data_IF_686651673408
#
_entry.id   IF_686651673408
#
_cell.length_a   1.000
_cell.length_b   1.000
_cell.length_c   1.000
_cell.angle_alpha   90.00
_cell.angle_beta   90.00
_cell.angle_gamma   90.00
#
_symmetry.space_group_name_H-M   'P 1'
#
loop_
_entity.id
_entity.type
_entity.pdbx_description
1 polymer ?
#
# COMPACT_ATOMS: atom_id res chain seq x y z
N UNK A 1 -65.66 -7.94 -14.38
CA UNK A 1 -64.46 -8.33 -14.87
C UNK A 1 -65.49 -9.90 -15.43
N UNK A 2 -65.18 -9.91 -16.36
CA UNK A 2 -65.99 -10.81 -17.37
C UNK A 2 -65.94 -12.66 -16.85
N UNK A 3 -67.27 -13.34 -16.71
CA UNK A 3 -66.81 -14.53 -16.13
C UNK A 3 -65.69 -15.73 -16.74
N UNK A 4 -65.75 -15.31 -18.22
CA UNK A 4 -64.67 -16.07 -18.81
C UNK A 4 -63.36 -15.65 -18.10
N UNK A 5 -62.89 -14.73 -17.58
CA UNK A 5 -61.63 -14.22 -17.37
C UNK A 5 -61.33 -14.86 -15.88
N UNK A 6 -62.62 -15.36 -15.00
CA UNK A 6 -62.04 -16.00 -13.80
C UNK A 6 -61.68 -18.03 -13.73
N UNK A 7 -62.41 -17.75 -15.19
CA UNK A 7 -62.59 -19.10 -15.72
C UNK A 7 -61.00 -19.73 -16.39
N UNK A 8 -60.79 -18.60 -16.86
CA UNK A 8 -59.13 -18.74 -17.39
C UNK A 8 -58.11 -18.54 -16.37
N UNK A 9 -58.54 -18.18 -15.17
CA UNK A 9 -57.53 -17.92 -13.93
C UNK A 9 -57.49 -19.12 -13.35
N UNK A 10 -58.60 -19.85 -13.23
CA UNK A 10 -58.19 -20.97 -12.14
C UNK A 10 -57.71 -22.16 -13.20
N UNK A 11 -58.05 -22.12 -14.71
CA UNK A 11 -57.01 -23.61 -15.43
C UNK A 11 -55.51 -22.90 -14.96
N UNK A 12 -54.96 -21.72 -15.49
CA UNK A 12 -53.90 -21.06 -15.11
C UNK A 12 -53.13 -21.35 -13.74
N UNK A 13 -54.29 -21.45 -12.37
CA UNK A 13 -53.60 -21.96 -11.36
C UNK A 13 -53.05 -23.66 -11.07
N UNK A 14 -53.87 -24.44 -11.96
CA UNK A 14 -53.88 -25.54 -11.86
C UNK A 14 -52.91 -26.46 -12.55
N UNK A 15 -52.40 -25.86 -13.79
CA UNK A 15 -51.09 -26.05 -14.37
C UNK A 15 -49.70 -25.90 -14.25
N UNK A 16 -49.54 -25.06 -13.18
CA UNK A 16 -48.49 -24.67 -12.44
C UNK A 16 -48.60 -24.97 -11.30
N UNK A 17 -49.26 -26.32 -10.49
CA UNK A 17 -49.01 -26.74 -9.34
C UNK A 17 -48.24 -27.86 -9.55
N UNK A 18 -47.98 -28.39 -11.00
CA UNK A 18 -47.77 -29.74 -10.74
C UNK A 18 -45.64 -30.39 -11.28
N UNK A 19 -45.34 -29.09 -11.28
CA UNK A 19 -44.05 -28.90 -11.77
C UNK A 19 -43.05 -28.66 -11.01
N UNK A 20 -42.86 -28.67 -9.65
CA UNK A 20 -41.56 -28.57 -8.71
C UNK A 20 -41.97 -29.86 -7.55
N UNK A 21 -41.97 -31.54 -7.70
CA UNK A 21 -40.99 -31.79 -6.51
C UNK A 21 -39.87 -32.23 -6.85
N UNK A 22 -38.69 -31.33 -7.67
CA UNK A 22 -37.07 -31.52 -7.31
C UNK A 22 -36.92 -31.52 -5.62
N UNK A 23 -36.97 -33.21 -5.03
CA UNK A 23 -36.64 -33.57 -3.95
C UNK A 23 -35.01 -32.64 -3.82
N UNK A 24 -34.91 -31.38 -3.17
CA UNK A 24 -34.03 -30.77 -2.30
C UNK A 24 -34.04 -32.13 -1.32
N UNK A 25 -32.85 -32.88 -1.70
CA UNK A 25 -32.32 -33.85 -0.49
C UNK A 25 -31.34 -32.51 0.20
N UNK A 26 -31.95 -32.04 1.70
CA UNK A 26 -31.38 -31.44 2.42
C UNK A 26 -29.87 -32.21 2.58
N UNK A 27 -28.57 -31.74 2.11
CA UNK A 27 -27.50 -32.18 2.44
C UNK A 27 -27.42 -31.51 3.50
N UNK A 28 -27.52 -31.47 4.58
CA UNK A 28 -26.83 -31.42 6.45
C UNK A 28 -25.79 -30.70 5.77
N UNK A 29 -25.94 -29.07 4.98
CA UNK A 29 -24.20 -28.53 5.37
C UNK A 29 -23.38 -29.34 6.57
N UNK A 30 -23.08 -30.37 6.63
CA UNK A 30 -21.71 -31.00 7.62
C UNK A 30 -20.83 -29.53 7.85
N UNK A 31 -20.75 -28.92 9.01
CA UNK A 31 -20.14 -27.81 9.58
C UNK A 31 -18.89 -28.36 9.09
N UNK A 32 -18.22 -27.57 8.40
CA UNK A 32 -16.56 -28.09 7.61
C UNK A 32 -15.98 -28.47 8.97
N UNK A 33 -15.56 -29.55 8.67
CA UNK A 33 -14.09 -29.87 9.92
C UNK A 33 -13.19 -28.80 10.22
N UNK A 34 -13.07 -28.51 11.43
CA UNK A 34 -12.19 -27.49 11.63
C UNK A 34 -10.66 -27.76 10.89
N UNK A 35 -10.30 -27.10 10.00
CA UNK A 35 -8.93 -27.24 9.74
C UNK A 35 -8.20 -27.39 10.97
N UNK A 36 -7.62 -29.01 10.56
CA UNK A 36 -6.25 -29.33 11.89
C UNK A 36 -5.27 -28.35 11.60
N UNK A 37 -5.04 -27.57 12.69
CA UNK A 37 -4.48 -26.31 13.21
C UNK A 37 -3.08 -26.76 12.87
N UNK A 38 -2.44 -27.63 12.76
CA UNK A 38 -1.14 -28.21 12.45
C UNK A 38 -0.29 -27.32 11.05
N UNK A 39 -1.34 -27.96 10.32
CA UNK A 39 -0.97 -27.96 8.61
C UNK A 39 -0.70 -26.45 8.17
N UNK A 40 -1.47 -25.59 8.56
CA UNK A 40 -1.54 -24.08 7.72
C UNK A 40 -0.45 -23.17 8.28
N UNK A 41 0.51 -23.15 9.48
CA UNK A 41 1.35 -22.66 9.86
C UNK A 41 2.79 -22.82 9.62
N UNK A 42 3.48 -21.54 9.48
CA UNK A 42 5.05 -21.58 8.68
C UNK A 42 4.91 -21.40 10.39
N UNK A 43 6.45 -22.47 10.84
CA UNK A 43 7.07 -22.49 11.99
C UNK A 43 8.52 -21.21 11.94
N UNK A 44 9.10 -20.44 13.44
CA UNK A 44 10.32 -19.78 12.87
C UNK A 44 11.65 -20.87 12.20
N UNK A 45 11.40 -21.95 12.43
CA UNK A 45 12.84 -22.72 11.55
C UNK A 45 12.48 -22.74 10.14
N UNK A 46 11.01 -22.89 9.29
CA UNK A 46 10.54 -23.17 8.78
C UNK A 46 10.51 -21.75 7.54
N UNK A 47 10.66 -20.48 8.25
CA UNK A 47 10.72 -19.22 8.00
C UNK A 47 12.12 -18.84 8.06
N UNK A 48 12.86 -19.34 8.58
CA UNK A 48 14.41 -19.00 8.22
C UNK A 48 14.56 -19.56 6.75
N UNK A 49 14.23 -20.92 6.53
CA UNK A 49 14.80 -21.62 5.68
C UNK A 49 14.01 -20.96 4.24
N UNK A 50 13.15 -20.81 4.58
CA UNK A 50 11.97 -19.73 2.69
C UNK A 50 13.20 -18.19 2.92
N UNK A 51 13.44 -18.01 4.33
CA UNK A 51 14.50 -16.86 3.27
C UNK A 51 15.43 -17.01 3.26
N UNK A 52 16.56 -18.01 3.37
CA UNK A 52 17.67 -18.65 2.73
C UNK A 52 17.52 -18.67 1.36
N UNK A 53 16.56 -19.64 1.51
CA UNK A 53 16.04 -20.36 -0.35
C UNK A 53 15.88 -18.87 -1.07
N UNK A 54 15.06 -18.03 -0.37
CA UNK A 54 14.57 -16.62 -1.17
C UNK A 54 15.75 -15.64 -1.29
N UNK A 55 16.96 -15.88 -0.26
CA UNK A 55 18.31 -14.94 -0.50
C UNK A 55 19.15 -15.85 -1.84
N UNK A 56 19.04 -17.18 -2.07
CA UNK A 56 20.08 -17.86 -2.79
C UNK A 56 19.49 -17.61 -3.92
N UNK A 57 18.06 -17.61 -4.44
CA UNK A 57 17.45 -17.28 -5.94
C UNK A 57 17.56 -15.93 -6.23
N UNK A 58 17.20 -14.75 -5.19
CA UNK A 58 17.03 -13.40 -5.26
C UNK A 58 18.09 -12.82 -5.06
N UNK A 59 19.18 -13.13 -4.12
CA UNK A 59 19.82 -12.10 -3.69
C UNK A 59 21.17 -11.87 -4.74
N UNK A 60 22.07 -10.75 -4.29
CA UNK A 60 22.85 -10.19 -5.24
C UNK A 60 23.83 -11.40 -4.79
N UNK A 61 24.68 -11.29 -5.83
CA UNK A 61 25.73 -11.67 -5.09
C UNK A 61 26.36 -11.90 -3.81
N UNK A 62 26.58 -10.59 -3.14
CA UNK A 62 27.22 -10.31 -1.45
C UNK A 62 25.96 -11.00 -0.74
N UNK A 63 24.87 -10.87 -0.64
CA UNK A 63 24.17 -11.35 0.35
C UNK A 63 23.87 -12.92 0.28
N UNK A 64 23.97 -14.08 -1.14
CA UNK A 64 24.09 -14.99 -1.04
C UNK A 64 25.30 -15.65 -1.00
N UNK A 65 26.33 -14.75 -1.09
CA UNK A 65 27.74 -15.59 -0.64
C UNK A 65 27.88 -15.29 0.86
N UNK A 66 27.29 -14.36 1.74
CA UNK A 66 27.15 -14.22 3.23
C UNK A 66 25.98 -15.21 3.92
N UNK A 67 25.10 -15.09 3.04
CA UNK A 67 23.93 -16.37 3.57
C UNK A 67 24.58 -17.45 3.98
N UNK A 68 25.72 -17.90 2.45
CA UNK A 68 26.18 -19.28 2.71
C UNK A 68 27.12 -19.50 3.55
N UNK A 69 28.37 -18.48 4.16
CA UNK A 69 29.06 -18.19 4.74
C UNK A 69 29.06 -17.99 6.20
N UNK A 70 27.80 -18.42 6.62
CA UNK A 70 27.66 -18.29 7.74
C UNK A 70 26.92 -17.19 8.86
N UNK A 71 26.49 -16.27 7.37
CA UNK A 71 26.12 -14.81 8.27
C UNK A 71 24.80 -15.41 8.80
N UNK A 72 24.36 -14.62 9.98
CA UNK A 72 23.41 -14.72 10.63
C UNK A 72 21.71 -14.23 10.27
N UNK A 73 21.55 -15.08 10.09
CA UNK A 73 19.79 -15.25 9.80
C UNK A 73 19.07 -15.15 10.91
N UNK A 74 18.24 -13.97 11.68
CA UNK A 74 17.76 -13.82 12.56
C UNK A 74 16.68 -12.98 12.44
N UNK A 75 15.19 -13.93 13.24
CA UNK A 75 14.38 -13.30 13.67
C UNK A 75 14.30 -11.97 14.49
N UNK A 76 13.58 -10.78 13.97
CA UNK A 76 13.94 -9.27 14.49
C UNK A 76 12.12 -8.75 14.79
N UNK A 77 11.37 -9.22 14.24
CA UNK A 77 9.98 -8.93 14.43
C UNK A 77 8.73 -10.04 14.10
N UNK A 78 7.81 -9.83 14.65
CA UNK A 78 6.67 -10.68 14.46
C UNK A 78 5.47 -10.30 15.03
N UNK A 79 4.30 -10.39 14.43
CA UNK A 79 3.31 -9.60 15.41
C UNK A 79 2.84 -10.06 16.26
N UNK A 80 3.12 -11.02 17.03
CA UNK A 80 3.08 -11.69 18.36
C UNK A 80 4.30 -10.93 19.70
N UNK A 81 3.62 -10.43 20.84
CA UNK A 81 4.74 -10.09 21.25
C UNK A 81 4.61 -11.36 22.63
N UNK A 82 5.75 -11.27 22.93
CA UNK A 82 6.57 -12.45 23.51
C UNK A 82 6.13 -12.13 25.38
N UNK A 83 5.27 -12.42 25.66
CA UNK A 83 5.01 -12.46 27.46
C UNK A 83 3.50 -13.17 27.89
N UNK A 84 2.59 -13.32 26.93
CA UNK A 84 1.69 -13.93 27.94
C UNK A 84 1.07 -15.14 27.53
N UNK A 85 0.41 -16.80 28.77
CA UNK A 85 0.46 -17.58 28.20
C UNK A 85 -0.49 -17.79 26.88
N UNK A 86 -1.62 -16.96 26.88
CA UNK A 86 -2.13 -16.92 25.85
C UNK A 86 -1.31 -17.06 24.41
N UNK A 87 0.06 -16.49 24.40
CA UNK A 87 1.13 -16.15 23.00
C UNK A 87 1.41 -17.45 22.63
N UNK A 88 1.97 -18.37 24.23
CA UNK A 88 2.69 -19.80 23.92
C UNK A 88 1.80 -20.66 22.85
N UNK A 89 0.91 -20.55 22.54
CA UNK A 89 0.29 -21.77 21.37
C UNK A 89 0.18 -20.43 19.98
N UNK A 90 0.36 -19.32 20.06
CA UNK A 90 -0.18 -18.50 19.08
C UNK A 90 0.85 -18.67 17.91
N UNK A 91 0.49 -18.44 16.64
CA UNK A 91 1.35 -18.68 15.35
C UNK A 91 1.25 -17.03 14.41
N UNK A 92 2.85 -16.93 14.72
CA UNK A 92 2.55 -15.27 13.78
C UNK A 92 1.93 -15.33 12.58
N UNK A 93 1.71 -13.92 11.92
CA UNK A 93 0.82 -14.09 10.83
C UNK A 93 2.29 -13.60 9.79
N UNK A 94 3.49 -12.89 10.26
CA UNK A 94 4.56 -13.07 9.62
C UNK A 94 5.87 -13.14 10.89
N UNK A 95 7.33 -13.29 9.72
CA UNK A 95 8.79 -13.26 10.01
C UNK A 95 9.29 -12.09 9.46
N UNK A 96 9.99 -11.24 9.70
CA UNK A 96 11.07 -10.65 9.73
C UNK A 96 12.50 -11.12 10.24
N UNK A 97 13.14 -11.18 8.88
CA UNK A 97 14.15 -11.87 9.38
C UNK A 97 15.92 -10.76 8.81
N UNK A 98 16.53 -10.83 9.64
CA UNK A 98 17.54 -9.72 9.17
C UNK A 98 18.47 -10.93 8.70
N UNK A 99 19.37 -10.53 7.69
CA UNK A 99 20.73 -11.31 7.24
C UNK A 99 21.58 -10.04 7.56
N UNK A 100 22.19 -10.44 8.80
CA UNK A 100 23.09 -9.59 9.65
C UNK A 100 22.77 -7.84 9.41
N UNK A 101 23.99 -7.19 9.24
CA UNK A 101 23.52 -5.73 9.12
C UNK A 101 22.86 -5.67 7.55
N UNK A 102 22.83 -6.05 6.98
CA UNK A 102 22.75 -6.12 5.51
C UNK A 102 21.72 -6.34 4.22
N UNK A 103 20.49 -6.92 4.94
CA UNK A 103 19.63 -7.53 4.33
C UNK A 103 18.09 -7.72 5.16
N UNK A 104 16.93 -8.04 4.41
CA UNK A 104 16.19 -8.29 5.23
C UNK A 104 15.37 -9.06 4.56
N UNK A 105 14.29 -10.23 4.82
CA UNK A 105 13.59 -10.61 3.79
C UNK A 105 11.74 -11.14 5.58
N UNK A 106 10.76 -10.64 4.73
CA UNK A 106 9.76 -10.99 5.24
C UNK A 106 8.96 -12.02 5.21
N UNK A 107 8.94 -12.92 5.89
CA UNK A 107 8.27 -14.32 5.50
C UNK A 107 7.00 -14.80 5.84
N UNK A 108 5.59 -14.78 5.17
CA UNK A 108 4.45 -15.34 5.70
C UNK A 108 4.73 -16.07 6.87
N UNK A 109 3.44 -16.38 8.42
CA UNK A 109 3.50 -17.37 8.67
C UNK A 109 2.43 -18.31 8.45
N UNK A 110 2.21 -17.94 7.38
CA UNK A 110 0.77 -19.33 6.40
C UNK A 110 1.57 -19.72 5.64
N UNK A 111 0.82 -21.22 5.66
CA UNK A 111 1.52 -22.41 4.28
C UNK A 111 0.51 -21.94 3.28
N UNK A 112 -0.23 -21.23 3.17
CA UNK A 112 -1.90 -20.99 2.12
C UNK A 112 -1.81 -19.21 1.48
N UNK A 113 -0.29 -18.59 1.68
CA UNK A 113 -0.28 -17.14 1.30
C UNK A 113 1.11 -17.52 0.57
N UNK A 114 1.39 -16.15 0.16
CA UNK A 114 2.97 -16.08 -0.84
C UNK A 114 3.83 -16.31 0.19
N UNK A 115 5.18 -16.82 0.39
CA UNK A 115 5.34 -17.51 1.47
C UNK A 115 6.33 -16.45 1.73
N UNK A 116 6.93 -15.34 1.02
CA UNK A 116 7.83 -13.99 0.61
C UNK A 116 6.75 -13.18 0.83
N UNK A 117 6.65 -11.93 1.84
CA UNK A 117 5.90 -10.85 1.51
C UNK A 117 7.18 -9.38 1.33
N UNK A 118 7.72 -9.68 1.56
CA UNK A 118 9.13 -8.46 1.35
C UNK A 118 10.11 -8.33 1.73
N UNK A 119 11.07 -7.99 0.85
CA UNK A 119 12.47 -8.05 1.24
C UNK A 119 13.22 -6.58 0.80
N UNK A 120 14.43 -6.61 1.72
CA UNK A 120 15.58 -5.70 1.01
C UNK A 120 16.95 -6.29 1.07
N UNK A 121 17.43 -6.16 -0.01
CA UNK A 121 18.91 -6.02 -0.04
C UNK A 121 20.17 -5.10 -0.01
N UNK A 122 19.64 -3.79 0.48
CA UNK A 122 20.34 -3.20 0.66
C UNK A 122 20.40 -2.30 2.18
N UNK A 123 19.60 -2.85 3.24
CA UNK A 123 19.58 -2.33 4.29
C UNK A 123 19.05 -3.68 5.36
N UNK A 124 19.31 -3.51 6.66
CA UNK A 124 18.50 -4.52 7.73
C UNK A 124 17.15 -3.96 7.93
N UNK A 125 16.12 -4.50 8.50
CA UNK A 125 15.00 -4.08 8.93
C UNK A 125 14.85 -3.40 10.53
N UNK A 126 14.74 -2.24 10.86
CA UNK A 126 15.48 -1.53 12.28
C UNK A 126 13.95 -1.65 12.95
N UNK A 127 13.65 -2.04 13.95
CA UNK A 127 12.70 -2.30 14.86
C UNK A 127 12.60 -1.20 15.63
N UNK A 128 13.60 -0.39 16.31
CA UNK A 128 13.49 0.78 17.02
C UNK A 128 12.43 1.99 16.92
N UNK A 129 12.04 1.78 15.45
CA UNK A 129 11.51 3.03 14.70
C UNK A 129 11.05 2.61 13.55
N UNK A 130 9.86 1.84 13.65
CA UNK A 130 9.19 1.58 12.45
C UNK A 130 8.39 2.48 11.84
N UNK A 131 8.91 2.78 10.28
CA UNK A 131 8.19 3.93 9.66
C UNK A 131 5.99 3.30 9.63
N UNK A 132 5.45 4.73 10.02
CA UNK A 132 3.95 4.34 9.87
C UNK A 132 3.67 3.36 8.92
N UNK A 133 3.95 3.96 7.56
CA UNK A 133 3.39 3.51 6.17
C UNK A 133 3.94 1.63 6.18
N UNK A 134 5.06 1.22 6.74
CA UNK A 134 5.46 -0.67 6.75
C UNK A 134 4.97 -0.94 7.94
N UNK A 135 3.90 -0.05 9.06
CA UNK A 135 3.44 -0.69 9.98
C UNK A 135 2.19 -1.17 9.69
N UNK A 136 1.46 -0.20 8.86
CA UNK A 136 0.27 -0.06 7.83
C UNK A 136 0.13 -1.72 7.04
N UNK A 137 1.52 -1.89 6.36
CA UNK A 137 1.72 -2.81 5.38
C UNK A 137 1.63 -4.02 6.48
N UNK A 138 2.76 -4.55 7.97
CA UNK A 138 1.96 -5.19 8.26
C UNK A 138 0.88 -6.07 9.04
N UNK A 139 0.02 -4.73 9.55
CA UNK A 139 -1.04 -4.52 9.69
C UNK A 139 -2.21 -5.68 9.12
N UNK A 140 -2.39 -5.52 7.69
CA UNK A 140 -2.71 -5.24 6.58
C UNK A 140 -2.06 -7.28 6.42
N UNK A 141 -1.16 -7.39 6.86
CA UNK A 141 -0.74 -8.92 6.16
C UNK A 141 -1.11 -9.80 7.03
N UNK A 142 -0.95 -8.84 8.75
CA UNK A 142 -1.81 -9.78 9.76
C UNK A 142 -2.96 -9.98 9.30
N UNK A 143 -4.08 -9.07 8.89
CA UNK A 143 -5.28 -9.39 8.67
C UNK A 143 -5.49 -10.64 7.31
N UNK A 144 -4.94 -10.04 6.62
CA UNK A 144 -4.86 -11.28 5.66
C UNK A 144 -4.26 -12.44 5.65
N UNK A 145 -3.03 -12.75 6.67
CA UNK A 145 -3.04 -14.37 6.68
C UNK A 145 -4.01 -14.63 7.75
N UNK A 146 -4.47 -14.15 8.54
CA UNK A 146 -5.74 -14.68 9.96
C UNK A 146 -6.96 -15.40 8.93
N UNK A 147 -7.35 -13.77 7.85
CA UNK A 147 -8.32 -14.46 7.05
C UNK A 147 -7.78 -15.71 6.30
N UNK A 148 -6.75 -15.56 5.87
CA UNK A 148 -6.50 -16.92 4.62
C UNK A 148 -6.62 -17.75 5.78
N UNK A 149 -5.88 -18.05 6.75
CA UNK A 149 -6.00 -19.39 7.53
C UNK A 149 -7.21 -20.16 8.01
N UNK A 150 -8.53 -18.99 7.78
CA UNK A 150 -9.53 -19.58 8.06
C UNK A 150 -9.95 -20.15 7.30
N UNK A 151 -10.30 -19.37 6.09
CA UNK A 151 -10.80 -19.39 4.79
C UNK A 151 -10.27 -20.42 3.85
N UNK A 152 -9.37 -20.62 3.66
CA UNK A 152 -8.31 -21.36 2.41
C UNK A 152 -8.30 -22.86 3.28
N UNK A 153 -8.37 -24.40 2.41
CA UNK A 153 -7.85 -25.13 2.72
C UNK A 153 -6.60 -25.57 2.17
N UNK A 154 -5.63 -26.13 2.98
CA UNK A 154 -4.52 -26.66 2.39
C UNK A 154 -4.71 -27.37 1.27
N UNK A 155 -4.28 -27.36 -0.01
CA UNK A 155 -4.38 -28.51 -1.26
C UNK A 155 -3.02 -28.50 -1.53
N UNK A 156 -2.67 -29.52 -2.68
CA UNK A 156 -1.48 -29.97 -3.18
C UNK A 156 -1.13 -28.54 -4.51
N UNK A 157 -2.22 -28.31 -4.87
CA UNK A 157 -1.92 -27.19 -5.83
C UNK A 157 -1.38 -25.84 -5.36
N UNK A 158 -1.40 -25.31 -3.76
CA UNK A 158 -0.93 -24.56 -2.67
C UNK A 158 0.20 -24.77 -2.66
N UNK A 159 0.55 -26.11 -2.00
CA UNK A 159 1.90 -26.26 -1.91
C UNK A 159 2.71 -26.65 -3.41
N UNK A 160 2.05 -26.94 -4.24
CA UNK A 160 2.78 -27.25 -5.54
C UNK A 160 3.46 -25.48 -6.45
N UNK A 161 2.31 -24.48 -6.09
CA UNK A 161 2.56 -23.45 -6.38
C UNK A 161 3.73 -22.32 -5.06
N UNK A 162 3.57 -22.58 -3.95
CA UNK A 162 4.59 -22.42 -2.78
C UNK A 162 6.19 -22.53 -3.62
N UNK A 163 5.92 -24.38 -3.54
CA UNK A 163 7.28 -25.04 -4.09
C UNK A 163 8.10 -24.24 -5.22
N UNK A 164 7.21 -24.11 -6.42
CA UNK A 164 7.51 -23.53 -7.48
C UNK A 164 8.17 -22.09 -7.56
N UNK A 165 7.68 -21.32 -6.53
CA UNK A 165 7.89 -19.88 -5.85
C UNK A 165 9.20 -19.97 -4.77
N UNK A 166 9.37 -21.30 -4.54
CA UNK A 166 10.79 -21.49 -3.86
C UNK A 166 11.59 -21.74 -4.51
N UNK A 167 11.32 -22.68 -5.34
CA UNK A 167 12.38 -23.61 -6.02
C UNK A 167 12.61 -23.40 -7.31
N UNK A 168 11.68 -22.44 -8.11
CA UNK A 168 12.32 -21.43 -8.95
C UNK A 168 13.56 -21.03 -9.51
N UNK A 169 13.90 -21.85 -10.07
CA UNK A 169 15.42 -21.45 -10.24
C UNK A 169 15.79 -20.39 -11.25
N UNK A 170 16.48 -19.39 -11.16
CA UNK A 170 16.42 -17.72 -11.17
C UNK A 170 16.11 -17.68 -12.76
N UNK A 171 14.99 -16.88 -13.00
CA UNK A 171 14.48 -16.22 -13.04
C UNK A 171 14.97 -14.97 -11.97
N UNK A 172 15.75 -14.90 -11.51
CA UNK A 172 16.05 -13.31 -10.77
C UNK A 172 14.85 -12.83 -10.91
N UNK A 173 14.35 -12.55 -9.37
CA UNK A 173 13.36 -10.75 -9.98
C UNK A 173 13.84 -10.34 -10.22
N UNK A 174 13.95 -10.28 -11.56
CA UNK A 174 15.01 -8.68 -12.11
C UNK A 174 13.92 -7.79 -11.72
N UNK A 175 14.50 -6.57 -11.04
CA UNK A 175 13.41 -5.59 -10.98
C UNK A 175 13.54 -4.84 -12.92
N UNK A 176 11.92 -4.80 -13.00
CA UNK A 176 11.84 -4.19 -14.56
C UNK A 176 11.93 -3.02 -14.55
N UNK A 177 11.21 -1.82 -13.66
CA UNK A 177 12.08 -1.05 -13.12
C UNK A 177 12.87 -0.95 -11.94
N UNK A 178 13.93 -0.07 -11.84
CA UNK A 178 14.52 0.16 -10.34
C UNK A 178 14.14 1.06 -9.69
N UNK A 179 14.69 1.36 -8.71
CA UNK A 179 14.07 2.30 -7.49
C UNK A 179 14.24 4.18 -8.43
N UNK A 180 13.34 4.55 -9.25
CA UNK A 180 13.73 5.73 -9.82
C UNK A 180 14.10 6.67 -8.94
N UNK A 181 13.64 6.95 -7.62
CA UNK A 181 14.41 7.70 -6.63
C UNK A 181 15.88 7.64 -6.43
N UNK A 182 16.41 6.37 -6.91
CA UNK A 182 17.87 6.12 -6.43
C UNK A 182 17.93 6.47 -5.22
N UNK A 183 19.18 7.65 -5.39
CA UNK A 183 19.78 8.12 -3.68
C UNK A 183 18.76 9.35 -3.04
N UNK A 184 17.50 9.81 -3.54
CA UNK A 184 16.90 10.25 -2.98
C UNK A 184 15.97 9.73 -1.49
N UNK A 185 16.79 10.35 -0.71
CA UNK A 185 16.25 9.27 0.80
C UNK A 185 15.65 10.50 1.61
N UNK A 186 14.81 11.11 1.64
CA UNK A 186 14.57 12.29 2.64
C UNK A 186 13.53 11.83 3.53
N UNK A 187 13.28 12.96 4.67
CA UNK A 187 13.00 12.27 5.90
C UNK A 187 11.90 13.38 6.32
N UNK A 188 11.39 13.26 7.69
CA UNK A 188 10.45 14.25 7.45
C UNK A 188 10.83 15.20 8.89
N UNK A 189 11.96 14.81 9.61
CA UNK A 189 13.01 15.68 9.98
C UNK A 189 14.23 14.32 10.75
N UNK A 190 14.92 15.08 11.74
CA UNK A 190 15.47 16.42 11.81
C UNK A 190 15.47 17.22 10.57
N UNK A 191 16.10 18.29 10.58
CA UNK A 191 16.49 19.92 9.43
C UNK A 191 15.44 19.90 8.41
N UNK A 192 14.72 18.53 8.15
CA UNK A 192 13.61 18.96 6.92
C UNK A 192 12.44 19.87 7.67
N UNK A 193 12.37 20.04 8.46
CA UNK A 193 11.35 20.63 9.36
C UNK A 193 12.16 21.44 10.01
N UNK A 194 12.87 22.55 9.82
CA UNK A 194 13.63 23.77 10.12
C UNK A 194 12.53 25.09 9.90
N UNK A 195 11.82 25.21 8.78
CA UNK A 195 10.87 26.59 9.01
C UNK A 195 9.18 25.68 9.51
N UNK A 196 8.95 24.30 9.50
CA UNK A 196 7.58 24.04 9.80
C UNK A 196 7.37 24.64 11.48
N UNK A 197 6.32 24.92 11.74
CA UNK A 197 5.98 25.50 13.40
C UNK A 197 6.54 24.71 14.44
N UNK A 198 6.76 25.56 15.34
CA UNK A 198 7.91 24.65 16.96
C UNK A 198 8.09 23.24 16.14
N UNK A 199 9.08 23.19 15.17
CA UNK A 199 9.66 22.08 14.96
C UNK A 199 9.06 20.80 14.72
N UNK A 200 7.69 20.84 14.50
CA UNK A 200 6.75 19.53 14.16
C UNK A 200 7.55 18.90 12.45
N UNK A 201 6.92 17.77 12.42
CA UNK A 201 7.77 17.18 11.39
C UNK A 201 7.08 17.91 9.98
N UNK A 202 7.74 17.87 8.73
CA UNK A 202 7.36 17.94 7.41
C UNK A 202 5.99 17.43 7.63
N UNK A 203 5.49 16.23 7.65
CA UNK A 203 4.56 15.61 7.18
C UNK A 203 4.69 14.64 5.82
N UNK A 204 4.03 13.29 5.86
CA UNK A 204 4.33 12.59 4.76
C UNK A 204 3.94 12.67 3.64
N UNK A 205 2.70 13.43 3.43
CA UNK A 205 2.25 13.60 2.07
C UNK A 205 3.15 14.87 1.60
N UNK A 206 4.04 15.71 1.83
CA UNK A 206 4.47 16.74 1.44
C UNK A 206 6.34 15.83 1.04
N UNK A 207 6.89 15.21 2.08
CA UNK A 207 7.30 14.83 2.19
C UNK A 207 7.74 13.72 0.99
N UNK A 208 6.63 12.98 0.60
CA UNK A 208 6.75 12.16 -0.37
C UNK A 208 6.59 12.84 -1.89
N UNK A 209 5.88 13.79 -1.85
CA UNK A 209 5.62 15.09 -3.04
C UNK A 209 6.90 15.78 -3.43
N UNK A 210 7.78 16.03 -2.40
CA UNK A 210 8.85 16.61 -2.19
C UNK A 210 10.07 15.90 -2.75
N UNK A 211 10.34 14.47 -2.36
CA UNK A 211 11.22 13.98 -2.98
C UNK A 211 11.02 13.32 -4.69
N UNK A 212 9.43 13.15 -5.33
CA UNK A 212 9.24 13.07 -6.42
C UNK A 212 10.09 14.73 -7.37
N UNK A 213 9.56 15.68 -6.49
CA UNK A 213 9.91 16.46 -7.28
C UNK A 213 11.27 17.08 -7.25
N UNK A 214 12.00 16.36 -6.12
CA UNK A 214 13.61 16.89 -6.03
C UNK A 214 14.09 15.86 -7.32
N UNK A 215 13.66 14.43 -7.50
CA UNK A 215 14.20 13.59 -8.72
C UNK A 215 13.68 14.39 -10.06
N UNK A 216 12.83 15.20 -10.54
CA UNK A 216 12.80 15.91 -11.41
C UNK A 216 13.65 17.27 -11.30
N UNK A 217 14.03 17.98 -10.72
CA UNK A 217 14.29 19.31 -10.53
C UNK A 217 13.57 20.19 -11.19
N UNK A 218 12.57 20.32 -10.43
CA UNK A 218 11.13 20.78 -11.11
C UNK A 218 10.00 21.24 -10.13
N UNK A 219 9.39 22.97 -10.52
CA UNK A 219 10.02 23.63 -11.60
C UNK A 219 11.99 24.84 -11.35
N UNK A 220 12.02 24.93 -12.18
CA UNK A 220 13.00 26.05 -11.31
C UNK A 220 12.49 27.27 -10.60
N UNK A 221 11.36 27.59 -10.62
CA UNK A 221 10.54 28.69 -10.54
C UNK A 221 9.20 28.38 -10.04
N UNK A 222 8.51 28.49 -8.82
CA UNK A 222 7.59 28.18 -8.69
C UNK A 222 6.49 29.43 -9.00
N UNK A 223 5.25 29.92 -8.67
CA UNK A 223 3.94 30.71 -9.05
C UNK A 223 3.60 31.14 -8.15
N UNK A 224 3.03 32.75 -7.69
CA UNK A 224 2.27 32.81 -6.46
C UNK A 224 2.13 32.96 -4.99
N UNK A 225 1.27 33.15 -4.21
CA UNK A 225 1.54 32.60 -3.06
C UNK A 225 0.18 32.03 -2.47
N UNK A 226 0.26 31.60 -1.19
CA UNK A 226 -0.35 30.38 -0.52
C UNK A 226 -0.67 31.17 1.39
N UNK A 227 -1.75 31.04 1.67
CA UNK A 227 -1.62 31.57 2.85
C UNK A 227 -2.76 30.66 3.25
N UNK A 228 -2.61 30.18 4.87
CA UNK A 228 -3.88 29.33 5.29
C UNK A 228 -4.00 29.57 6.75
N UNK A 229 -5.58 29.53 7.79
CA UNK A 229 -5.41 29.01 9.23
C UNK A 229 -4.93 28.43 9.51
N UNK A 230 -4.05 28.27 10.59
CA UNK A 230 -3.57 26.88 11.57
C UNK A 230 -3.47 26.62 12.72
N UNK A 231 -3.69 25.85 13.33
CA UNK A 231 -3.70 25.90 14.76
C UNK A 231 -2.42 26.72 15.69
N UNK A 232 -1.48 26.94 14.46
CA UNK A 232 -0.31 27.89 15.10
C UNK A 232 -0.17 29.18 14.91
N UNK A 233 -1.54 29.50 14.00
CA UNK A 233 -1.55 30.72 13.85
C UNK A 233 -1.71 30.88 11.71
N UNK A 234 -1.78 32.42 11.23
CA UNK A 234 -1.61 32.27 9.75
C UNK A 234 -0.06 31.44 9.52
N UNK A 235 -0.35 30.56 8.64
CA UNK A 235 1.00 30.02 7.71
C UNK A 235 0.79 30.46 6.39
N UNK A 236 1.66 31.18 5.96
CA UNK A 236 2.22 31.30 4.40
C UNK A 236 3.37 31.15 4.00
N UNK A 237 3.54 30.74 2.32
CA UNK A 237 4.36 30.95 1.44
C UNK A 237 4.29 31.74 0.20
N UNK A 238 5.19 32.18 -0.05
CA UNK A 238 5.19 32.64 -1.63
C UNK A 238 6.29 31.63 -2.45
N UNK A 239 5.63 31.26 -3.31
CA UNK A 239 6.17 30.31 -4.67
C UNK A 239 7.35 31.22 -5.64
N UNK A 240 6.68 32.46 -5.54
CA UNK A 240 7.62 33.47 -6.56
C UNK A 240 9.32 33.14 -6.38
N UNK A 241 10.03 31.93 -6.22
CA UNK A 241 11.47 32.06 -6.24
C UNK A 241 11.88 31.01 -6.73
N UNK A 242 13.40 31.21 -7.11
CA UNK A 242 13.94 30.12 -7.81
C UNK A 242 14.59 29.35 -6.76
N UNK A 243 14.30 28.34 -7.33
CA UNK A 243 14.79 26.31 -6.54
C UNK A 243 15.79 26.56 -6.73
N UNK A 244 16.84 26.25 -5.68
CA UNK A 244 17.92 25.93 -6.21
C UNK A 244 18.24 24.45 -5.79
N UNK A 245 18.09 23.76 -7.04
CA UNK A 245 18.24 22.08 -6.67
C UNK A 245 19.08 21.36 -6.63
N UNK A 246 20.44 22.16 -6.91
CA UNK A 246 21.37 21.86 -6.40
C UNK A 246 22.01 21.66 -5.40
N UNK A 247 21.71 22.68 -4.65
CA UNK A 247 21.90 22.99 -3.25
C UNK A 247 21.37 21.89 -2.15
N UNK A 248 20.36 21.07 -3.34
CA UNK A 248 19.33 19.96 -2.38
C UNK A 248 20.08 18.75 -2.71
N UNK A 249 20.89 18.25 -1.31
CA UNK A 249 21.18 16.89 -1.59
C UNK A 249 20.01 15.70 -1.74
N UNK A 250 20.59 14.42 -2.28
CA UNK A 250 19.76 13.57 -2.64
C UNK A 250 19.63 12.63 -1.23
N UNK A 251 20.60 12.20 -0.43
CA UNK A 251 20.80 11.37 0.27
C UNK A 251 20.41 12.20 1.43
N UNK A 252 19.64 11.45 2.66
CA UNK A 252 19.67 11.82 3.98
C UNK A 252 20.19 13.11 4.46
N UNK A 253 19.87 14.32 5.25
CA UNK A 253 20.49 14.85 5.59
C UNK A 253 21.24 15.00 6.93
N UNK A 254 22.13 14.98 7.05
CA UNK A 254 22.81 14.67 8.17
C UNK A 254 23.18 16.66 9.02
N UNK A 255 22.98 17.37 8.38
CA UNK A 255 23.16 18.55 8.93
C UNK A 255 21.56 19.75 8.56
N UNK A 256 21.59 20.55 8.97
CA UNK A 256 20.68 21.97 8.42
C UNK A 256 20.81 22.40 6.66
N UNK A 257 19.89 22.15 6.24
CA UNK A 257 20.21 22.93 4.81
C UNK A 257 18.67 23.21 4.62
N UNK A 258 18.76 24.91 4.55
CA UNK A 258 17.92 25.79 4.64
C UNK A 258 17.01 25.37 3.38
N UNK A 259 17.88 25.11 2.08
CA UNK A 259 16.93 25.04 0.76
C UNK A 259 16.07 24.11 0.99
N UNK A 260 16.55 22.84 1.18
CA UNK A 260 15.65 21.27 1.53
C UNK A 260 14.39 22.21 2.43
N UNK A 261 14.91 22.35 3.65
CA UNK A 261 13.71 22.63 4.78
C UNK A 261 13.07 23.96 3.59
N UNK A 262 13.55 24.83 3.41
CA UNK A 262 12.15 25.51 2.76
C UNK A 262 11.31 25.22 1.70
N UNK A 263 12.09 24.65 0.74
CA UNK A 263 11.14 23.61 -0.25
C UNK A 263 10.20 22.79 0.55
N UNK A 264 10.61 22.11 1.68
CA UNK A 264 9.46 20.80 2.11
C UNK A 264 8.69 21.81 2.83
N UNK A 265 8.75 22.75 3.48
CA UNK A 265 7.64 23.75 4.29
C UNK A 265 6.69 24.21 3.07
N UNK A 266 7.51 24.72 1.78
CA UNK A 266 6.65 25.41 0.79
C UNK A 266 5.54 24.10 0.48
N UNK A 267 5.83 22.53 -0.13
CA UNK A 267 5.14 21.51 -0.15
C UNK A 267 4.09 22.09 0.46
N UNK A 268 4.38 21.66 2.37
CA UNK A 268 3.39 21.23 3.52
C UNK A 268 2.09 22.89 3.23
N UNK A 269 2.97 23.92 2.85
CA UNK A 269 2.20 25.01 2.61
C UNK A 269 1.06 24.81 1.80
N UNK A 270 1.47 24.76 0.85
CA UNK A 270 0.75 24.42 -0.78
C UNK A 270 -0.31 23.23 -0.01
N UNK A 271 -0.52 22.00 1.01
CA UNK A 271 -1.25 21.37 0.89
C UNK A 271 -2.05 21.60 2.29
N UNK A 272 -2.18 22.85 2.64
CA UNK A 272 -2.45 23.13 3.82
C UNK A 272 -2.39 22.56 5.25
N UNK A 273 -1.18 22.09 5.29
CA UNK A 273 -1.23 21.07 6.43
C UNK A 273 -1.32 20.85 7.36
N UNK A 274 -1.75 20.46 8.14
CA UNK A 274 -2.28 20.48 9.75
C UNK A 274 -0.70 19.85 10.55
N UNK A 275 -0.24 20.48 11.16
CA UNK A 275 1.39 20.36 11.77
C UNK A 275 0.88 19.99 12.86
N UNK A 276 1.51 19.25 13.45
CA UNK A 276 1.66 18.79 15.00
C UNK A 276 3.11 17.59 15.24
N UNK A 277 2.89 18.18 16.97
CA UNK A 277 4.49 17.56 17.04
C UNK A 277 3.94 15.83 16.96
N UNK A 278 3.17 15.28 17.14
CA UNK A 278 2.90 13.71 17.01
C UNK A 278 2.75 13.07 15.74
N UNK A 279 2.72 14.11 15.09
CA UNK A 279 2.42 13.86 13.29
C UNK A 279 1.63 14.85 12.33
N UNK A 280 2.49 15.25 11.25
CA UNK A 280 1.80 16.52 10.39
C UNK A 280 1.30 15.74 9.69
N UNK A 281 -0.03 16.01 9.40
CA UNK A 281 -0.96 15.74 8.06
C UNK A 281 -1.88 16.53 7.21
N UNK A 282 -2.11 15.89 5.95
CA UNK A 282 -2.85 16.73 4.89
C UNK A 282 -3.74 15.16 4.13
N UNK A 283 -4.27 16.12 3.17
CA UNK A 283 -5.07 15.00 2.13
C UNK A 283 -4.02 15.06 1.47
N UNK A 284 -4.24 13.39 0.73
CA UNK A 284 -3.07 13.49 -0.46
C UNK A 284 -4.16 13.99 -1.96
N UNK A 285 -5.09 14.29 -1.77
CA UNK A 285 -5.89 14.24 -2.69
C UNK A 285 -5.79 15.80 -3.21
N UNK A 286 -4.87 16.68 -2.36
CA UNK A 286 -4.77 17.96 -2.48
C UNK A 286 -3.37 18.33 -3.21
N UNK A 287 -2.50 17.32 -3.20
CA UNK A 287 -1.21 17.24 -3.90
C UNK A 287 -1.54 17.74 -5.69
N UNK A 288 -2.02 17.20 -6.35
CA UNK A 288 -2.44 17.19 -8.01
C UNK A 288 -2.58 19.25 -7.97
N UNK A 289 -3.92 19.32 -7.17
CA UNK A 289 -4.74 20.80 -7.46
C UNK A 289 -3.27 21.85 -6.54
N UNK A 290 -2.28 21.40 -5.73
CA UNK A 290 -1.10 22.46 -5.35
C UNK A 290 0.56 22.47 -6.63
N UNK A 291 0.62 20.94 -6.95
CA UNK A 291 1.19 20.83 -8.28
C UNK A 291 1.10 21.96 -9.38
N UNK A 292 -0.05 22.18 -9.56
CA UNK A 292 -0.68 22.96 -11.09
C UNK A 292 -0.76 24.10 -10.87
N UNK A 293 -1.23 24.38 -9.20
CA UNK A 293 -0.96 25.86 -9.11
C UNK A 293 0.03 26.77 -8.62
N UNK A 294 0.83 26.54 -8.25
CA UNK A 294 1.70 26.66 -7.36
C UNK A 294 3.06 26.47 -8.27
N UNK A 295 3.23 25.25 -8.86
CA UNK A 295 5.27 24.62 -9.33
C UNK A 295 4.49 23.88 -11.10
N UNK A 296 3.68 24.36 -11.59
CA UNK A 296 3.51 24.64 -13.31
C UNK A 296 3.16 23.34 -13.18
N UNK A 297 3.10 22.13 -12.59
CA UNK A 297 2.70 20.94 -13.12
C UNK A 297 1.85 20.72 -14.13
N UNK A 298 2.04 19.89 -15.05
CA UNK A 298 0.41 19.72 -16.44
C UNK A 298 -0.40 19.27 -16.01
N UNK A 299 -1.84 20.35 -16.66
CA UNK A 299 -3.03 19.64 -16.04
C UNK A 299 -3.82 17.93 -16.04
N UNK A 300 -3.23 16.90 -16.55
CA UNK A 300 -3.22 15.81 -16.42
C UNK A 300 -2.73 15.15 -14.73
N UNK A 301 -1.83 15.78 -14.12
CA UNK A 301 -1.69 15.49 -13.06
C UNK A 301 -2.87 15.21 -11.85
N UNK A 302 -3.21 14.23 -11.62
CA UNK A 302 -4.53 13.77 -11.03
C UNK A 302 -4.57 12.64 -9.99
N UNK A 303 -5.34 12.40 -9.28
CA UNK A 303 -5.48 11.13 -8.01
C UNK A 303 -6.65 9.86 -8.70
N UNK A 304 -6.57 9.17 -8.07
CA UNK A 304 -6.72 7.66 -8.47
C UNK A 304 -7.08 6.95 -7.26
N UNK A 305 -8.18 6.69 -7.37
CA UNK A 305 -8.80 5.95 -5.69
C UNK A 305 -8.35 4.31 -5.91
N UNK A 306 -8.44 3.44 -5.33
CA UNK A 306 -8.41 2.10 -5.73
C UNK A 306 -9.15 1.24 -5.36
N UNK A 307 -10.62 1.60 -5.00
CA UNK A 307 -11.80 1.35 -4.95
C UNK A 307 -12.70 1.62 -6.16
N UNK A 308 -11.92 2.09 -7.18
CA UNK A 308 -12.55 2.24 -8.66
C UNK A 308 -11.79 1.40 -9.55
N UNK A 309 -10.60 0.32 -9.14
CA UNK A 309 -10.12 -0.24 -9.72
C UNK A 309 -10.27 -1.82 -9.63
N UNK A 310 -10.12 -2.52 -10.36
CA UNK A 310 -10.01 -4.31 -9.87
C UNK A 310 -8.79 -4.25 -9.44
N UNK A 311 -8.19 -5.52 -8.67
CA UNK A 311 -6.97 -5.58 -8.67
C UNK A 311 -5.70 -5.51 -9.70
N UNK A 312 -6.04 -5.91 -10.59
CA UNK A 312 -5.39 -6.07 -12.20
C UNK A 312 -4.92 -4.79 -12.50
N UNK A 313 -6.03 -4.71 -12.81
CA UNK A 313 -6.12 -3.03 -13.06
C UNK A 313 -5.21 -1.59 -12.20
N UNK A 314 -5.63 -2.21 -10.71
CA UNK A 314 -4.79 -1.44 -10.41
C UNK A 314 -3.03 -1.13 -10.21
N UNK A 315 -2.97 -2.68 -10.34
CA UNK A 315 -1.29 -3.36 -10.82
C UNK A 315 -0.66 -2.73 -12.15
N UNK A 316 -1.41 -3.00 -13.29
CA UNK A 316 -1.47 -2.36 -14.43
C UNK A 316 -1.43 -0.65 -14.24
N UNK A 317 -2.32 0.28 -13.73
CA UNK A 317 -2.21 1.60 -13.43
C UNK A 317 -0.90 1.73 -12.72
N UNK A 318 -0.19 1.51 -11.80
CA UNK A 318 1.15 1.51 -10.79
C UNK A 318 2.09 1.09 -11.57
N UNK A 319 2.14 -0.32 -12.66
CA UNK A 319 3.22 -0.51 -13.51
C UNK A 319 3.48 0.51 -15.02
N UNK A 320 2.35 0.71 -14.91
CA UNK A 320 2.64 2.09 -16.37
C UNK A 320 3.34 3.18 -15.90
N UNK A 321 2.68 3.47 -14.65
CA UNK A 321 3.82 4.73 -14.18
C UNK A 321 4.92 4.47 -14.50
N UNK A 322 5.05 3.69 -13.73
CA UNK A 322 6.77 3.22 -13.28
C UNK A 322 7.38 2.83 -14.68
N UNK A 323 6.74 2.15 -15.85
CA UNK A 323 7.45 1.89 -17.08
C UNK A 323 7.68 3.31 -17.87
N UNK A 324 6.90 4.33 -17.48
CA UNK A 324 7.03 5.34 -17.74
C UNK A 324 8.31 6.74 -17.32
N UNK A 325 8.86 6.02 -16.43
CA UNK A 325 9.90 6.43 -15.73
C UNK A 325 9.30 7.98 -14.34
N UNK A 326 7.55 7.21 -14.34
CA UNK A 326 7.34 8.11 -13.41
C UNK A 326 6.64 7.65 -12.02
N UNK A 327 7.80 8.12 -10.76
CA UNK A 327 7.21 7.23 -9.39
C UNK A 327 6.18 7.66 -9.35
N UNK A 328 5.58 6.85 -8.13
CA UNK A 328 3.77 7.12 -7.85
C UNK A 328 3.94 7.65 -6.47
N UNK A 329 3.51 8.67 -6.02
CA UNK A 329 2.92 9.32 -4.63
C UNK A 329 1.61 8.59 -4.02
N UNK A 330 2.47 7.20 -3.07
CA UNK A 330 1.08 6.31 -2.95
C UNK A 330 0.81 6.64 -1.49
N UNK A 331 -0.56 6.32 -1.44
CA UNK A 331 -1.82 6.22 0.27
C UNK A 331 -2.32 5.31 0.30
N UNK A 332 -1.47 4.86 1.93
CA UNK A 332 -2.24 3.73 2.26
C UNK A 332 -2.63 4.17 3.60
N UNK A 333 -3.97 3.60 4.01
CA UNK A 333 -4.80 3.61 5.74
C UNK A 333 -4.94 2.33 6.17
N UNK A 334 -5.10 2.36 7.34
CA UNK A 334 -5.77 1.33 8.22
C UNK A 334 -6.65 1.98 9.34
N UNK A 335 -6.75 1.15 10.22
CA UNK A 335 -7.74 2.14 11.46
C UNK A 335 -6.32 2.92 12.55
N UNK A 336 -5.02 2.67 11.99
CA UNK A 336 -4.18 3.75 12.78
C UNK A 336 -3.87 4.63 12.32
N UNK A 337 -4.61 4.76 10.94
CA UNK A 337 -4.57 6.21 10.07
C UNK A 337 -3.82 5.85 9.04
N UNK A 338 -3.07 6.85 8.08
CA UNK A 338 -3.00 6.92 6.81
C UNK A 338 -1.64 7.26 6.67
N UNK A 339 -0.51 7.15 5.79
CA UNK A 339 0.69 6.90 5.42
C UNK A 339 0.73 7.44 3.92
N UNK A 340 1.25 8.52 3.81
CA UNK A 340 1.85 9.11 2.13
C UNK A 340 3.23 8.96 2.11
N UNK A 341 3.88 7.95 0.94
CA UNK A 341 5.48 7.50 0.51
C UNK A 341 5.19 7.11 -0.55
N UNK A 342 6.32 6.74 -1.64
CA UNK A 342 6.57 6.75 -2.64
C UNK A 342 6.51 5.52 -3.08
N UNK A 343 5.73 4.83 -4.34
CA UNK A 343 6.31 3.53 -4.88
C UNK A 343 7.53 4.26 -6.01
N UNK A 344 8.18 3.62 -6.63
CA UNK A 344 9.01 3.98 -7.42
C UNK A 344 10.15 2.56 -7.75
N UNK A 345 9.56 1.65 -7.70
CA UNK A 345 10.04 0.39 -8.86
C UNK A 345 9.28 -0.76 -8.56
N UNK A 346 9.69 -1.68 -9.32
CA UNK A 346 8.71 -3.36 -9.05
C UNK A 346 9.74 -4.40 -10.03
N UNK A 347 9.59 -5.67 -9.40
CA UNK A 347 9.84 -6.90 -10.04
C UNK A 347 9.46 -7.41 -11.02
N UNK A 348 9.85 -8.52 -11.76
CA UNK A 348 9.10 -9.40 -12.43
C UNK A 348 7.52 -10.37 -11.75
N UNK A 349 7.94 -10.57 -10.43
CA UNK A 349 6.75 -10.87 -9.57
C UNK A 349 6.37 -10.14 -8.83
N UNK A 350 6.18 -8.66 -9.32
CA UNK A 350 5.16 -8.10 -8.54
C UNK A 350 5.46 -7.85 -7.38
N UNK A 351 6.66 -7.76 -6.87
CA UNK A 351 7.13 -6.76 -5.50
C UNK A 351 7.32 -5.45 -5.93
N UNK A 352 6.91 -4.58 -5.38
CA UNK A 352 6.94 -3.30 -5.31
C UNK A 352 8.08 -2.77 -4.72
N UNK A 353 8.77 -1.83 -5.15
CA UNK A 353 9.56 -1.01 -4.02
C UNK A 353 8.84 0.30 -3.63
N UNK A 354 9.49 0.63 -2.28
CA UNK A 354 9.20 1.59 -1.42
C UNK A 354 9.86 2.59 -1.10
N UNK A 355 9.90 3.85 -1.02
CA UNK A 355 10.24 4.76 -0.11
C UNK A 355 9.49 5.47 0.85
N UNK A 356 9.66 4.85 2.32
CA UNK A 356 8.67 5.34 3.04
C UNK A 356 8.66 6.79 3.47
N UNK A 357 9.90 7.78 3.13
CA UNK A 357 9.82 9.29 3.12
C UNK A 357 10.40 9.57 4.75
N UNK A 358 11.49 8.15 5.29
CA UNK A 358 12.37 8.28 6.68
C UNK A 358 13.62 7.80 6.46
N UNK A 359 14.04 8.42 5.75
CA UNK A 359 15.38 8.67 5.57
C UNK A 359 16.07 7.23 4.95
N UNK A 360 15.40 6.59 4.22
CA UNK A 360 15.72 5.63 3.75
C UNK A 360 15.55 4.24 4.63
N UNK A 361 15.17 4.40 5.55
CA UNK A 361 14.75 3.25 6.65
C UNK A 361 13.65 2.38 6.55
N UNK A 362 14.09 1.26 6.28
CA UNK A 362 12.96 -0.12 6.06
C UNK A 362 12.41 0.24 4.48
N UNK A 363 13.11 0.78 3.77
CA UNK A 363 12.94 1.14 2.53
C UNK A 363 12.88 -0.43 1.62
N UNK A 364 12.72 -1.10 0.64
CA UNK A 364 12.43 -1.96 0.28
C UNK A 364 11.64 -2.84 -0.83
N UNK A 365 11.62 -4.02 -1.22
CA UNK A 365 10.19 -4.90 -2.43
C UNK A 365 9.02 -5.64 -1.40
N UNK A 366 7.79 -5.30 -1.67
CA UNK A 366 7.05 -6.03 -0.72
C UNK A 366 5.81 -5.90 -1.87
N UNK A 367 4.69 -7.10 -1.69
CA UNK A 367 3.74 -7.52 -2.21
C UNK A 367 2.37 -6.32 -1.96
N UNK A 368 1.83 -5.93 -2.41
CA UNK A 368 0.46 -5.00 -1.93
C UNK A 368 -0.34 -6.14 -1.41
N UNK A 369 -0.50 -7.29 -1.42
CA UNK A 369 -1.27 -8.69 -0.73
C UNK A 369 -0.67 -9.50 -0.15
N UNK A 370 -0.63 -10.19 1.04
CA UNK A 370 -0.36 -10.97 1.56
C UNK A 370 -1.45 -12.73 0.32
N UNK A 371 -2.30 -12.27 0.08
CA UNK A 371 -2.82 -12.99 -0.66
C UNK A 371 -2.64 -13.07 -2.41
N UNK A 372 -2.22 -14.34 -3.19
CA UNK A 372 -2.35 -14.59 -4.39
C UNK A 372 -3.86 -14.58 -5.16
N UNK A 373 -4.31 -12.81 -5.60
CA UNK A 373 -5.52 -13.29 -6.21
C UNK A 373 -5.76 -13.60 -7.39
N UNK A 374 -4.68 -14.14 -8.18
CA UNK A 374 -5.00 -14.41 -9.29
C UNK A 374 -5.19 -16.67 -9.20
N UNK A 375 -4.41 -17.02 -8.15
CA UNK A 375 -4.44 -18.78 -8.04
C UNK A 375 -5.47 -18.75 -7.29
N UNK A 376 -5.56 -18.23 -6.21
CA UNK A 376 -6.98 -19.00 -5.12
C UNK A 376 -8.28 -18.35 -5.47
N UNK A 377 -8.52 -18.18 -6.16
CA UNK A 377 -9.99 -17.65 -6.89
C UNK A 377 -10.82 -16.62 -5.71
N UNK A 378 -9.84 -16.20 -4.92
CA UNK A 378 -10.46 -15.03 -3.78
C UNK A 378 -10.25 -13.64 -4.57
N UNK A 379 -11.52 -13.32 -5.27
CA UNK A 379 -11.65 -11.75 -5.47
C UNK A 379 -11.63 -11.22 -4.42
N UNK A 380 -10.51 -10.27 -4.45
CA UNK A 380 -10.45 -9.45 -2.64
C UNK A 380 -11.11 -9.39 -1.55
N UNK A 381 -11.21 -10.33 -0.86
CA UNK A 381 -11.32 -10.28 0.72
C UNK A 381 -12.01 -8.87 1.03
N UNK A 382 -13.33 -8.43 1.08
CA UNK A 382 -13.78 -7.13 2.18
C UNK A 382 -13.41 -6.87 3.65
N UNK A 383 -12.24 -7.42 3.71
CA UNK A 383 -12.09 -7.60 5.60
C UNK A 383 -11.10 -6.34 5.26
N UNK A 384 -11.30 -5.19 6.12
CA UNK A 384 -10.18 -4.36 6.54
C UNK A 384 -8.98 -4.69 6.53
N UNK A 385 -8.17 -3.03 5.90
CA UNK A 385 -6.90 -3.70 5.94
C UNK A 385 -6.12 -2.56 4.73
N UNK A 386 -5.22 -2.58 4.30
CA UNK A 386 -4.77 -1.71 3.36
C UNK A 386 -5.20 -1.55 2.07
N UNK A 387 -6.17 -2.17 1.63
CA UNK A 387 -7.07 -2.10 0.78
C UNK A 387 -8.38 -1.35 1.36
N UNK A 388 -8.62 -0.43 2.39
CA UNK A 388 -9.01 0.46 2.57
C UNK A 388 -8.60 1.96 2.42
N UNK A 389 -8.97 2.52 1.43
CA UNK A 389 -8.21 4.24 1.68
C UNK A 389 -6.81 4.06 0.59
N UNK A 390 -6.82 3.34 0.01
CA UNK A 390 -5.29 3.54 -1.35
C UNK A 390 -5.48 3.91 -1.85
N UNK A 391 -4.65 5.14 -2.53
CA UNK A 391 -4.76 5.90 -3.33
C UNK A 391 -3.55 6.66 -3.95
N UNK A 392 -3.24 6.74 -5.29
CA UNK A 392 -2.24 7.16 -6.12
C UNK A 392 -2.31 8.59 -6.80
N UNK A 393 -1.02 9.35 -6.96
CA UNK A 393 -1.05 10.20 -7.27
C UNK A 393 -0.33 9.71 -8.86
N UNK A 394 -0.33 10.30 -10.31
CA UNK A 394 -0.44 9.30 -11.36
C UNK A 394 -0.14 10.57 -12.38
N UNK A 395 0.64 10.63 -13.33
CA UNK A 395 1.08 11.48 -14.08
C UNK A 395 1.90 12.40 -13.68
N UNK A 396 2.83 12.18 -12.77
CA UNK A 396 3.76 13.01 -11.80
C UNK A 396 4.69 12.97 -12.33
N UNK A 397 4.54 14.18 -13.22
CA UNK A 397 5.81 14.66 -14.07
C UNK A 397 5.99 16.10 -14.48
N UNK A 398 6.92 16.52 -15.03
CA UNK A 398 7.30 17.92 -15.65
C UNK A 398 6.40 17.72 -17.07
N UNK A 399 5.62 19.13 -17.74
CA UNK A 399 5.51 19.29 -19.28
C UNK A 399 6.54 18.66 -19.80
N UNK A 400 6.24 18.20 -20.88
CA UNK A 400 7.27 17.33 -22.04
C UNK A 400 7.81 15.91 -21.48
N UNK A 401 7.21 15.42 -20.66
CA UNK A 401 7.66 14.07 -19.71
C UNK A 401 6.92 12.98 -20.52
N UNK A 402 7.09 11.90 -20.82
CA UNK A 402 6.08 11.03 -21.46
C UNK A 402 4.81 11.16 -21.49
N UNK A 403 4.32 10.71 -22.48
CA UNK A 403 2.68 10.82 -22.94
C UNK A 403 2.42 9.10 -21.93
N UNK A 404 1.30 9.62 -21.23
CA UNK A 404 1.21 8.83 -20.01
C UNK A 404 -0.25 7.51 -21.37
N UNK A 405 0.09 6.32 -21.14
CA UNK A 405 -0.39 5.60 -21.74
C UNK A 405 -2.41 5.79 -21.58
N UNK A 406 -3.35 5.46 -22.12
CA UNK A 406 -4.33 5.36 -21.20
C UNK A 406 -4.55 4.35 -20.04
N UNK A 407 -5.58 5.20 -18.84
CA UNK A 407 -5.60 4.36 -18.11
C UNK A 407 -6.81 3.71 -18.13
N UNK A 408 -6.55 2.18 -17.23
CA UNK A 408 -7.36 1.35 -17.29
C UNK A 408 -8.85 2.13 -16.99
N UNK A 409 -9.73 2.16 -17.59
CA UNK A 409 -11.41 2.37 -17.51
C UNK A 409 -11.52 2.32 -15.69
N UNK A 410 -12.11 2.79 -14.55
CA UNK A 410 -12.33 2.36 -13.75
C UNK A 410 -13.60 1.64 -13.50
N UNK A 411 -13.92 0.48 -12.84
CA UNK A 411 -14.88 -0.42 -13.23
C UNK A 411 -16.24 0.38 -12.36
N UNK A 412 -16.90 0.50 -13.21
CA UNK A 412 -18.17 1.18 -13.39
C UNK A 412 -19.08 0.48 -12.29
N UNK A 413 -18.66 -0.67 -11.97
CA UNK A 413 -19.61 -1.43 -11.05
C UNK A 413 -19.64 -0.46 -9.69
N UNK A 414 -18.42 -0.23 -9.15
CA UNK A 414 -18.06 0.52 -8.09
C UNK A 414 -18.75 1.68 -7.82
N UNK A 415 -18.87 2.54 -8.73
CA UNK A 415 -18.92 3.59 -8.83
C UNK A 415 -20.63 3.86 -8.98
N UNK A 416 -21.33 2.88 -9.03
CA UNK A 416 -22.92 2.87 -9.25
C UNK A 416 -22.92 2.03 -7.60
N UNK A 417 -22.12 1.41 -6.97
CA UNK A 417 -22.58 1.40 -6.05
C UNK A 417 -22.51 2.83 -5.16
N UNK A 418 -21.59 3.54 -5.28
CA UNK A 418 -21.47 4.35 -4.19
C UNK A 418 -22.57 5.20 -4.40
N UNK A 419 -23.32 5.67 -5.47
CA UNK A 419 -24.04 6.11 -5.57
C UNK A 419 -24.88 5.49 -5.57
N UNK A 420 -25.00 4.39 -5.34
CA UNK A 420 -26.08 3.95 -5.10
C UNK A 420 -26.26 3.92 -3.52
N UNK A 421 -25.66 4.31 -2.65
CA UNK A 421 -25.83 4.23 -1.06
C UNK A 421 -26.28 5.95 -0.87
N UNK A 422 -25.41 6.45 -1.47
CA UNK A 422 -25.78 7.67 -1.06
C UNK A 422 -27.26 8.35 -1.99
N UNK A 423 -28.28 7.67 -2.40
CA UNK A 423 -29.31 7.46 -3.05
C UNK A 423 -30.15 6.94 -1.99
N UNK A 424 -29.60 5.88 -1.50
CA UNK A 424 -30.74 4.84 -0.38
C UNK A 424 -30.42 5.73 0.62
N UNK A 425 -29.41 6.72 1.50
CA UNK A 425 -29.94 6.80 2.27
C UNK A 425 -30.40 8.61 2.45
N UNK A 426 -30.52 8.87 1.22
CA UNK A 426 -31.22 10.38 1.17
C UNK A 426 -32.90 9.77 1.03
N UNK A 427 -33.30 8.72 0.49
CA UNK A 427 -34.47 8.47 0.57
C UNK A 427 -35.21 8.20 2.43
N UNK A 428 -34.04 7.50 3.12
CA UNK A 428 -34.20 7.31 4.26
C UNK A 428 -34.93 8.11 5.22
N UNK A 429 -34.93 9.34 5.08
CA UNK A 429 -35.38 10.87 5.88
C UNK A 429 -34.73 10.97 7.36
N UNK A 430 -33.35 10.28 7.39
CA UNK A 430 -33.03 10.49 9.14
C UNK A 430 -31.84 11.39 8.84
N UNK A 431 -31.40 11.74 10.13
CA UNK A 431 -30.11 12.46 10.19
C UNK A 431 -28.72 11.91 9.83
N UNK A 432 -28.43 12.43 8.71
CA UNK A 432 -27.43 11.85 8.25
C UNK A 432 -26.43 12.66 9.72
N UNK A 433 -26.30 11.45 10.28
CA UNK A 433 -24.72 11.27 11.12
C UNK A 433 -23.33 11.26 9.92
N UNK A 434 -23.08 12.33 9.65
CA UNK A 434 -21.96 12.42 8.52
C UNK A 434 -21.14 11.77 9.02
N UNK A 435 -20.77 10.50 8.71
CA UNK A 435 -19.35 9.48 9.31
C UNK A 435 -17.95 10.17 8.43
N UNK A 436 -17.50 11.31 9.20
CA UNK A 436 -16.28 11.69 8.31
C UNK A 436 -15.29 10.54 8.11
N UNK A 437 -15.64 9.84 7.86
CA UNK A 437 -14.30 9.15 7.65
C UNK A 437 -13.23 9.30 7.01
N UNK A 438 -12.11 9.97 8.44
CA UNK A 438 -11.16 10.43 7.88
C UNK A 438 -10.15 9.95 6.78
N UNK A 439 -9.89 10.19 5.61
CA UNK A 439 -8.64 10.15 4.69
C UNK A 439 -7.75 10.84 5.38
N UNK A 440 -7.59 10.90 5.54
CA UNK A 440 -6.26 11.53 6.76
C UNK A 440 -4.85 10.97 6.38
N UNK A 441 -3.86 11.23 5.22
CA UNK A 441 -2.76 11.04 5.50
C UNK A 441 -1.85 11.50 6.89
N UNK A 442 -1.58 11.27 8.19
CA UNK A 442 -1.06 12.06 9.15
C UNK A 442 0.62 11.62 9.19
#
# INVERSE_FOLDING_TARGET
MNKILKKLFKVAMAVFGFAFFFSCSDQVDNPAEPVSDANVYVSQDEAIEIAKRFIKNNGPESAVTRAASGGNLKVVLTDIKAGTRAEANAHPSYYVINLDSTAYVVVSGSKVTYPVLGFSFDNPFITTSIPDGVQYMFDNYTVEVKDANTKIKPSTAIEDLRNAYLESTPTRAEAIVGPLLGRIKWNQQPYYNTYCPRGTPVGCVATATSQIMRLYKYPKRGTGSHSYSSSYGTLSFNYDYNIDWDAMPESVLRQRNDEVARFCYGVAVALDMGFSPSGSGTWQQYVPAALKKYYKYPSNVQSAERSSYSYNQWIALVKRELDAGRPVQYCGGGTGGAHSFVCDGYTSNNYFHFNWGWGGMSDGYFQLHALNPGSLGTGGGSGGGFNNYQSIVINFAPPGGVEPNPDPKPNXXXXXXXXXITLIMAKLGGNVVQLHILKMCK
#
